data_IF_622698656371
#
_entry.id   IF_622698656371
#
_cell.length_a   1.000
_cell.length_b   1.000
_cell.length_c   1.000
_cell.angle_alpha   90.00
_cell.angle_beta   90.00
_cell.angle_gamma   90.00
#
_symmetry.space_group_name_H-M   'P 1'
#
loop_
_entity.id
_entity.type
_entity.pdbx_description
1 polymer ?
#
# COMPACT_ATOMS: atom_id res chain seq x y z
N UNK A 1 -2.07 28.79 -4.00
CA UNK A 1 -1.57 27.99 -2.53
C UNK A 1 -0.52 27.22 -2.72
N UNK A 2 0.49 26.78 -2.16
CA UNK A 2 2.01 25.85 -2.39
C UNK A 2 2.29 25.25 -1.08
N UNK A 3 1.04 25.18 -0.10
CA UNK A 3 1.25 24.55 0.81
C UNK A 3 1.56 22.74 0.27
N UNK A 4 0.79 21.95 -0.23
CA UNK A 4 0.70 21.01 -0.42
C UNK A 4 1.82 19.87 -0.54
N UNK A 5 3.10 20.56 -1.15
CA UNK A 5 4.36 19.76 -1.76
C UNK A 5 5.24 20.31 -0.63
N UNK A 6 5.32 20.89 0.73
CA UNK A 6 6.54 21.56 1.16
C UNK A 6 6.28 20.41 2.72
N UNK A 7 7.01 19.37 2.51
CA UNK A 7 7.82 18.99 3.40
C UNK A 7 8.22 19.52 4.87
N UNK A 8 7.43 19.49 6.05
CA UNK A 8 7.48 19.78 7.18
C UNK A 8 8.32 19.06 8.48
N UNK A 9 9.01 19.26 9.23
CA UNK A 9 9.61 18.23 10.22
C UNK A 9 8.81 16.93 10.77
N UNK A 10 7.34 16.70 11.13
CA UNK A 10 6.54 16.24 11.56
C UNK A 10 6.31 15.51 9.75
N UNK A 11 6.37 15.77 8.80
CA UNK A 11 6.28 14.98 7.68
C UNK A 11 7.77 14.15 7.69
N UNK A 12 8.55 14.45 7.50
CA UNK A 12 10.37 13.87 7.38
C UNK A 12 10.17 13.01 8.78
N UNK A 13 9.64 12.92 9.82
CA UNK A 13 9.36 12.10 10.88
C UNK A 13 8.17 11.02 10.75
N UNK A 14 7.37 11.14 10.10
CA UNK A 14 6.44 10.20 9.29
C UNK A 14 7.10 9.63 8.25
N UNK A 15 7.64 10.10 7.53
CA UNK A 15 8.07 9.48 6.30
C UNK A 15 9.24 8.68 7.19
N UNK A 16 10.26 8.65 8.09
CA UNK A 16 11.43 7.72 8.66
C UNK A 16 10.80 7.02 9.21
N UNK A 17 9.45 7.00 10.48
CA UNK A 17 8.80 6.18 11.02
C UNK A 17 7.96 4.94 9.49
N UNK A 18 7.75 5.69 8.89
CA UNK A 18 7.11 4.45 7.72
C UNK A 18 8.08 3.78 7.19
N UNK A 19 9.45 4.11 7.09
CA UNK A 19 10.23 3.12 5.89
C UNK A 19 11.09 2.30 7.16
N UNK A 20 11.27 2.83 8.33
CA UNK A 20 11.89 2.06 9.28
C UNK A 20 10.52 0.69 9.32
N UNK A 21 9.40 0.82 9.69
CA UNK A 21 8.48 0.03 9.93
C UNK A 21 8.41 -0.86 8.61
N UNK A 22 8.62 -0.57 7.54
CA UNK A 22 8.42 -1.33 6.63
C UNK A 22 8.99 -2.46 6.30
N UNK A 23 10.25 -1.41 6.12
CA UNK A 23 11.99 -2.30 6.78
C UNK A 23 11.85 -3.39 7.45
N UNK A 24 11.41 -2.71 8.52
CA UNK A 24 11.32 -3.93 9.55
C UNK A 24 10.43 -5.11 9.04
N UNK A 25 9.40 -5.40 8.39
CA UNK A 25 8.09 -6.44 8.01
C UNK A 25 9.36 -6.80 6.94
N UNK A 26 10.16 -6.40 5.98
CA UNK A 26 10.61 -6.97 5.06
C UNK A 26 11.75 -7.93 5.48
N UNK A 27 12.19 -7.39 6.88
CA UNK A 27 13.50 -8.70 7.08
C UNK A 27 12.26 -9.96 7.84
N UNK A 28 11.19 -9.98 7.67
CA UNK A 28 10.26 -10.90 8.36
C UNK A 28 9.75 -11.22 7.10
N UNK A 29 9.82 -11.39 5.71
CA UNK A 29 8.98 -11.60 4.49
C UNK A 29 8.46 -12.97 4.55
N UNK A 30 9.06 -14.13 4.24
CA UNK A 30 9.33 -15.32 4.28
C UNK A 30 7.95 -15.88 5.47
N UNK A 31 7.87 -15.05 6.65
CA UNK A 31 6.64 -15.26 7.55
C UNK A 31 5.74 -14.60 7.25
N UNK A 32 5.78 -13.50 6.52
CA UNK A 32 4.55 -13.17 6.26
C UNK A 32 3.91 -13.67 5.31
N UNK A 33 4.98 -14.32 4.13
CA UNK A 33 3.95 -14.64 3.00
C UNK A 33 3.43 -16.08 3.76
N UNK A 34 4.14 -17.03 4.71
CA UNK A 34 3.50 -18.10 5.09
C UNK A 34 2.22 -18.33 5.97
N UNK A 35 1.95 -17.14 6.63
CA UNK A 35 0.69 -16.64 7.13
C UNK A 35 -0.18 -16.59 6.28
N UNK A 36 0.12 -15.34 5.19
CA UNK A 36 -0.71 -15.03 4.60
C UNK A 36 -1.37 -16.25 3.44
N UNK A 37 -0.40 -16.94 2.99
CA UNK A 37 -1.21 -18.39 2.33
C UNK A 37 -1.35 -19.25 3.57
N UNK A 38 -1.40 -19.33 5.03
CA UNK A 38 -2.10 -20.38 5.46
C UNK A 38 -3.80 -19.75 5.54
N UNK A 39 -3.73 -18.43 5.55
CA UNK A 39 -5.07 -17.90 5.96
C UNK A 39 -6.04 -18.15 4.39
N UNK A 40 -5.44 -18.08 3.47
CA UNK A 40 -5.90 -18.78 2.29
C UNK A 40 -6.44 -20.39 2.08
N UNK A 41 -5.43 -20.64 2.69
CA UNK A 41 -6.07 -22.44 3.16
C UNK A 41 -7.04 -22.42 4.11
N UNK A 42 -7.42 -21.82 4.87
CA UNK A 42 -8.54 -21.98 5.63
C UNK A 42 -9.77 -21.35 5.40
N UNK A 43 -9.45 -20.59 4.36
CA UNK A 43 -11.10 -20.83 3.38
C UNK A 43 -11.74 -19.21 3.39
N UNK A 44 -11.06 -18.35 3.84
CA UNK A 44 -11.45 -16.80 3.92
C UNK A 44 -11.67 -16.42 2.44
N UNK A 45 -13.05 -16.24 2.21
CA UNK A 45 -13.19 -15.80 1.17
C UNK A 45 -12.43 -14.71 0.36
N UNK A 46 -12.23 -13.79 0.90
CA UNK A 46 -11.68 -12.88 0.32
C UNK A 46 -10.22 -12.80 -0.43
N UNK A 47 -9.75 -13.84 0.18
CA UNK A 47 -7.97 -14.39 0.22
C UNK A 47 -8.24 -15.77 -0.55
N UNK A 48 -8.41 -15.89 -2.13
CA UNK A 48 -8.92 -16.97 -2.55
C UNK A 48 -7.63 -17.54 -3.77
N UNK A 49 -6.59 -17.00 -4.23
CA UNK A 49 -5.94 -16.97 -5.36
C UNK A 49 -4.43 -16.99 -5.05
N UNK A 50 -3.41 -17.59 -5.89
CA UNK A 50 -1.90 -17.37 -5.79
C UNK A 50 -1.83 -16.22 -6.06
N UNK A 51 -2.78 -14.85 -6.54
CA UNK A 51 -1.93 -13.71 -7.01
C UNK A 51 -2.64 -12.69 -6.05
N UNK A 52 -3.23 -13.48 -4.85
CA UNK A 52 -3.08 -12.63 -3.53
C UNK A 52 -1.93 -13.03 -2.96
N UNK A 53 -0.81 -13.67 -3.44
CA UNK A 53 0.45 -14.24 -2.19
C UNK A 53 1.91 -13.35 -3.43
N UNK A 54 1.58 -13.12 -4.34
CA UNK A 54 2.05 -12.35 -5.60
C UNK A 54 1.63 -10.63 -5.32
N UNK A 55 0.77 -10.59 -4.80
CA UNK A 55 0.84 -9.05 -4.35
C UNK A 55 1.29 -8.81 -3.18
N UNK A 56 1.56 -9.66 -1.84
CA UNK A 56 2.09 -9.31 -0.85
C UNK A 56 3.71 -9.47 -1.34
N UNK A 57 4.49 -9.98 -2.30
CA UNK A 57 5.73 -10.37 -2.85
C UNK A 57 6.54 -8.97 -3.38
N UNK A 58 5.11 -8.54 -3.97
CA UNK A 58 5.25 -6.98 -4.82
C UNK A 58 5.37 -5.98 -3.88
N UNK A 59 4.62 -5.80 -2.68
CA UNK A 59 4.32 -4.79 -1.60
C UNK A 59 5.30 -4.97 -0.54
N UNK A 60 6.12 -5.90 -0.47
CA UNK A 60 7.09 -6.35 0.52
C UNK A 60 8.62 -6.20 -0.45
N UNK A 61 7.93 -5.80 -1.70
CA UNK A 61 9.74 -5.64 -3.06
C UNK A 61 10.31 -6.72 -2.77
N UNK A 62 9.77 -8.25 -2.89
CA UNK A 62 10.92 -9.02 -2.70
C UNK A 62 12.40 -9.21 -3.45
N UNK A 63 13.05 -9.42 -3.24
CA UNK A 63 14.14 -9.72 -4.27
C UNK A 63 14.76 -8.00 -4.70
N UNK A 64 14.54 -7.19 -3.81
CA UNK A 64 15.09 -5.92 -4.08
C UNK A 64 16.06 -5.45 -2.94
N UNK A 65 17.33 -4.70 -2.81
CA UNK A 65 17.55 -3.90 -2.11
C UNK A 65 16.90 -3.15 -1.01
N UNK A 66 17.19 -2.89 0.13
CA UNK A 66 17.48 -2.12 1.16
C UNK A 66 16.71 -0.90 0.45
N UNK A 67 17.75 0.22 -0.42
CA UNK A 67 17.66 1.68 -1.07
C UNK A 67 16.18 2.03 -1.93
N UNK A 68 16.24 0.88 -2.67
CA UNK A 68 15.00 0.59 -3.65
C UNK A 68 14.13 0.55 -3.47
N UNK A 69 13.86 -0.79 -1.90
CA UNK A 69 12.52 -0.96 -0.91
C UNK A 69 12.07 0.42 -0.29
N UNK A 70 13.04 0.92 0.20
CA UNK A 70 12.84 2.65 0.92
C UNK A 70 12.20 3.52 -0.53
N UNK A 71 13.09 3.80 -1.27
CA UNK A 71 12.69 4.31 -2.14
C UNK A 71 10.96 4.15 -2.86
N UNK A 72 10.54 2.72 -2.69
CA UNK A 72 9.19 2.17 -3.35
C UNK A 72 8.40 2.88 -2.14
N UNK A 73 8.42 2.36 -1.26
CA UNK A 73 7.92 3.27 0.25
C UNK A 73 7.71 4.87 0.08
N UNK A 74 8.30 5.29 0.07
CA UNK A 74 8.52 6.66 -0.37
C UNK A 74 7.21 7.47 -1.33
N UNK A 75 7.52 6.54 -2.65
CA UNK A 75 7.07 6.98 -3.55
C UNK A 75 5.23 6.42 -3.86
N UNK A 76 4.98 5.20 -3.29
CA UNK A 76 3.58 5.20 -2.20
C UNK A 76 3.30 6.77 -1.61
N UNK A 77 3.96 6.70 -1.08
CA UNK A 77 3.69 8.29 -0.31
C UNK A 77 3.48 9.52 -0.95
N UNK A 78 4.19 9.81 -1.95
CA UNK A 78 3.88 10.50 -2.82
C UNK A 78 3.13 10.32 -3.79
N UNK A 79 2.32 9.54 -4.18
CA UNK A 79 1.20 8.54 -4.82
C UNK A 79 0.04 8.81 -4.26
N UNK A 80 0.03 9.00 -2.56
CA UNK A 80 -1.38 9.46 -1.99
C UNK A 80 -1.07 10.90 -1.82
N UNK A 81 -0.33 11.82 -1.90
CA UNK A 81 0.03 12.84 -1.39
C UNK A 81 -0.73 13.91 -3.04
N UNK A 82 -0.27 13.32 -4.07
CA UNK A 82 -0.42 13.51 -5.22
C UNK A 82 -2.33 13.46 -5.64
N UNK A 83 -2.74 12.10 -4.68
CA UNK A 83 -3.95 12.21 -5.20
C UNK A 83 -5.16 12.94 -4.51
N UNK A 84 -4.65 13.69 -3.45
CA UNK A 84 -5.11 14.68 -2.73
C UNK A 84 -6.32 14.06 -1.99
N UNK A 85 -7.62 14.85 -2.40
CA UNK A 85 -9.26 14.37 -2.19
C UNK A 85 -9.85 13.82 -2.84
N UNK A 86 -9.30 13.58 -4.35
CA UNK A 86 -9.50 12.40 -5.19
C UNK A 86 -10.39 11.45 -4.96
N UNK A 87 -9.63 10.36 -3.96
CA UNK A 87 -9.93 8.91 -3.33
C UNK A 87 -11.29 9.58 -2.42
N UNK A 88 -10.88 10.27 -1.36
CA UNK A 88 -12.09 11.11 -0.60
C UNK A 88 -13.35 11.33 -1.38
N UNK A 89 -13.31 12.22 -2.03
CA UNK A 89 -14.45 12.56 -2.75
C UNK A 89 -15.05 11.28 -3.56
N UNK A 90 -14.41 10.41 -3.92
CA UNK A 90 -14.90 9.47 -4.79
C UNK A 90 -15.67 8.34 -3.50
N UNK A 91 -15.36 8.16 -2.30
CA UNK A 91 -15.74 7.04 -0.85
C UNK A 91 -16.96 7.66 -1.03
N UNK A 92 -17.04 9.29 -1.18
CA UNK A 92 -18.03 10.50 -0.78
C UNK A 92 -19.71 10.33 -1.60
N UNK A 93 -19.18 9.90 -3.09
CA UNK A 93 -19.90 10.01 -3.98
C UNK A 93 -20.66 8.34 -4.08
N UNK A 94 -19.70 7.31 -3.55
CA UNK A 94 -20.29 5.91 -3.76
C UNK A 94 -21.23 5.47 -2.38
N UNK A 95 -20.61 6.05 -1.63
CA UNK A 95 -21.55 5.90 0.00
C UNK A 95 -23.01 6.65 -0.32
N UNK A 96 -22.53 7.99 -0.35
CA UNK A 96 -23.99 8.91 0.30
C UNK A 96 -24.54 9.06 -1.29
N UNK A 97 -24.06 9.31 -2.61
CA UNK A 97 -24.86 8.95 -3.25
C UNK A 97 -24.89 7.72 -4.35
N UNK A 98 -25.10 6.61 -3.86
CA UNK A 98 -24.66 5.08 -4.43
C UNK A 98 -24.42 5.12 -6.12
N UNK A 99 -23.30 6.17 -6.04
CA UNK A 99 -22.68 5.86 -7.61
C UNK A 99 -21.28 4.48 -7.73
N UNK A 100 -21.87 4.04 -8.45
CA UNK A 100 -20.87 2.62 -8.56
C UNK A 100 -19.82 3.03 -9.45
N UNK A 101 -18.31 2.75 -8.49
CA UNK A 101 -17.48 3.04 -9.42
C UNK A 101 -17.12 2.20 -10.78
N UNK A 102 -17.24 2.23 -11.68
CA UNK A 102 -16.58 1.38 -12.55
C UNK A 102 -15.33 0.48 -12.45
N UNK A 103 -15.76 -1.01 -12.01
CA UNK A 103 -14.15 -1.65 -12.42
C UNK A 103 -13.46 -1.64 -13.24
N UNK A 104 -12.47 -0.75 -12.93
CA UNK A 104 -10.97 -1.01 -14.20
C UNK A 104 -10.23 -2.27 -13.80
N UNK A 105 -10.58 -3.35 -14.20
CA UNK A 105 -9.45 -4.83 -14.20
C UNK A 105 -8.34 -4.31 -14.91
N UNK A 106 -7.58 -4.12 -14.86
CA UNK A 106 -6.18 -4.06 -15.30
C UNK A 106 -5.59 -5.25 -15.94
N UNK A 107 -5.97 -5.60 -17.06
CA UNK A 107 -5.68 -6.55 -18.04
C UNK A 107 -4.54 -7.15 -17.68
#
# INVERSE_FOLDING_TARGET
GTSGKKTSLHFQKFQDTCVKAYLALRHHTNLLIILFSMMLMTGMPQLTSKEDIEYIRDALTVGKNEEDAKKYFLDQIEVCRDKGWTVQFNWFLHLVLGIKQGEKHSA
#
